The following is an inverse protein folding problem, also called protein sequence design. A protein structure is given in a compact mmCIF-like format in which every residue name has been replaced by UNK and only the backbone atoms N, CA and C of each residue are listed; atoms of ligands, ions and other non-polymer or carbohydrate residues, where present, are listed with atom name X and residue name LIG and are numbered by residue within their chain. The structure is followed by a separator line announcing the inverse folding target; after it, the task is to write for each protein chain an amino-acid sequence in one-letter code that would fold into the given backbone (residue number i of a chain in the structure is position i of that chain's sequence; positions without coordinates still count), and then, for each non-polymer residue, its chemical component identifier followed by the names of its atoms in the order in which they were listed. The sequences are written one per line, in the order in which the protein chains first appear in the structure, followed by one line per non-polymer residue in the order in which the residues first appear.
data_IF_570942315052
#
_entry.id   IF_570942315052
#
_cell.length_a   1.000
_cell.length_b   1.000
_cell.length_c   1.000
_cell.angle_alpha   90.00
_cell.angle_beta   90.00
_cell.angle_gamma   90.00
#
_symmetry.space_group_name_H-M   'P 1'
#
loop_
_entity.id
_entity.type
_entity.pdbx_description
1 polymer ?
#
# COMPACT_ATOMS: atom_id res chain seq x y z
N UNK A 1 2.52 -2.13 20.76
CA UNK A 1 1.95 -1.41 20.02
C UNK A 1 2.15 -2.69 18.45
N UNK A 2 1.15 -1.92 17.83
CA UNK A 2 0.85 -2.73 16.79
C UNK A 2 1.83 -2.43 15.23
N UNK A 3 2.38 -3.48 15.25
CA UNK A 3 3.91 -3.59 14.03
C UNK A 3 2.73 -3.98 12.78
N UNK A 4 3.84 -3.25 11.24
CA UNK A 4 2.70 -3.67 10.13
C UNK A 4 3.39 -5.21 9.91
N UNK A 5 3.92 -6.14 10.42
CA UNK A 5 3.46 -7.82 10.74
C UNK A 5 2.82 -8.16 11.59
N UNK A 6 2.26 -7.23 12.82
CA UNK A 6 1.26 -7.67 13.01
C UNK A 6 -0.35 -7.21 12.40
N UNK A 7 -0.35 -6.35 11.57
CA UNK A 7 -1.13 -5.90 10.97
C UNK A 7 -1.39 -6.57 9.35
N UNK A 8 -0.58 -7.47 9.00
CA UNK A 8 -0.48 -8.19 7.89
C UNK A 8 -0.94 -9.52 8.28
N UNK A 9 -0.01 -10.13 9.28
CA UNK A 9 -0.92 -11.70 10.17
C UNK A 9 -1.90 -11.71 10.66
N UNK A 10 -3.29 -10.74 10.76
CA UNK A 10 -4.41 -10.90 11.28
C UNK A 10 -4.97 -11.87 10.50
N UNK A 11 -6.43 -12.47 10.99
CA UNK A 11 -7.11 -13.12 9.93
C UNK A 11 -8.23 -12.21 9.37
N UNK A 12 -7.86 -10.98 9.41
CA UNK A 12 -8.77 -10.02 8.29
C UNK A 12 -7.88 -9.70 7.16
N UNK A 13 -8.38 -9.40 6.11
CA UNK A 13 -8.38 -8.95 4.61
C UNK A 13 -7.71 -7.68 5.12
N UNK A 14 -6.16 -7.94 4.70
CA UNK A 14 -5.91 -5.80 4.95
C UNK A 14 -5.15 -5.35 3.18
N UNK A 15 -5.60 -4.96 3.07
CA UNK A 15 -5.31 -3.78 1.88
C UNK A 15 -4.33 -3.38 2.30
N UNK A 16 -2.88 -3.49 1.61
CA UNK A 16 -1.71 -2.17 1.76
C UNK A 16 -1.76 -1.83 0.61
N UNK A 17 -1.48 -0.13 1.03
CA UNK A 17 -1.51 0.76 -0.52
C UNK A 17 -0.09 1.70 0.08
N UNK A 18 0.99 1.33 -0.32
CA UNK A 18 2.52 1.95 -0.57
C UNK A 18 2.15 2.95 -1.52
N UNK A 19 2.37 4.54 -1.03
CA UNK A 19 2.26 5.35 -1.58
C UNK A 19 3.86 6.31 -1.02
N UNK A 20 3.28 7.68 -2.14
CA UNK A 20 4.77 8.56 -1.73
C UNK A 20 3.91 9.91 -1.85
N UNK A 21 4.08 11.05 -1.17
CA UNK A 21 3.66 12.45 -1.58
C UNK A 21 3.84 13.19 -2.32
N UNK A 22 4.98 12.89 -3.47
CA UNK A 22 4.93 13.12 -5.05
C UNK A 22 4.36 11.93 -6.07
N UNK A 23 3.84 11.30 -5.38
CA UNK A 23 2.82 10.52 -6.33
C UNK A 23 1.25 10.88 -6.77
N UNK A 24 1.24 11.22 -8.18
CA UNK A 24 0.09 11.61 -8.17
C UNK A 24 -0.84 10.56 -8.60
N UNK A 25 -0.58 9.83 -9.41
CA UNK A 25 -1.18 8.12 -9.40
C UNK A 25 -1.55 7.60 -8.52
N UNK A 26 -1.00 7.97 -7.22
CA UNK A 26 -1.56 7.45 -5.66
C UNK A 26 -2.75 8.18 -4.97
N UNK A 27 -2.93 9.75 -5.28
CA UNK A 27 -3.61 10.56 -4.59
C UNK A 27 -4.71 10.33 -5.61
N UNK A 28 -4.57 9.89 -6.88
CA UNK A 28 -6.21 9.27 -7.30
C UNK A 28 -6.63 7.82 -7.25
N UNK A 29 -5.89 7.10 -6.72
CA UNK A 29 -6.32 5.90 -6.21
C UNK A 29 -7.25 6.09 -4.89
N UNK A 30 -6.52 7.31 -4.50
CA UNK A 30 -7.61 7.47 -2.61
C UNK A 30 -8.88 6.90 -2.82
N UNK A 31 -10.03 7.78 -4.00
CA UNK A 31 -11.10 7.59 -3.55
C UNK A 31 -11.53 5.92 -4.38
N UNK A 32 -11.02 5.72 -4.75
CA UNK A 32 -11.38 4.15 -5.30
C UNK A 32 -10.85 2.96 -3.88
N UNK A 33 -9.96 3.60 -3.37
CA UNK A 33 -10.23 2.72 -2.10
C UNK A 33 -10.98 2.95 -0.81
N UNK A 34 -11.32 4.35 -1.04
CA UNK A 34 -12.82 4.21 -0.27
C UNK A 34 -13.65 3.92 -0.25
N UNK A 35 -14.14 3.21 -1.90
CA UNK A 35 -15.00 3.06 -2.30
C UNK A 35 -15.17 1.56 -2.30
N UNK A 36 -14.18 1.15 -2.34
CA UNK A 36 -13.98 -0.20 -1.79
C UNK A 36 -14.12 -0.78 -0.53
N UNK A 37 -13.69 -0.08 0.69
CA UNK A 37 -13.57 0.09 1.95
C UNK A 37 -15.28 -0.01 2.28
N UNK A 38 -16.00 1.02 1.50
CA UNK A 38 -17.59 1.27 1.50
C UNK A 38 -18.52 -0.27 1.18
N UNK A 39 -17.80 -0.63 0.45
CA UNK A 39 -17.71 -1.67 0.17
C UNK A 39 -18.25 -3.27 0.79
N UNK A 40 -16.68 -3.37 1.37
CA UNK A 40 -16.77 -4.60 2.18
C UNK A 40 -16.54 -4.35 3.89
N UNK A 41 -16.84 -3.14 3.97
CA UNK A 41 -17.18 -2.48 5.36
C UNK A 41 -15.32 -3.17 6.89
N UNK A 42 -16.00 -3.57 7.37
CA UNK A 42 -15.08 -4.27 8.15
C UNK A 42 -14.46 -5.67 7.93
N UNK A 43 -14.70 -6.29 6.73
CA UNK A 43 -14.24 -7.45 6.52
C UNK A 43 -13.07 -7.06 5.72
N UNK A 44 -12.36 -5.79 5.53
CA UNK A 44 -11.14 -5.31 4.68
C UNK A 44 -10.76 -4.06 6.10
N UNK A 45 -9.18 -4.24 5.97
CA UNK A 45 -8.54 -3.10 6.52
C UNK A 45 -7.86 -2.71 5.58
N UNK A 46 -7.53 -0.91 5.82
CA UNK A 46 -6.81 -0.71 4.38
C UNK A 46 -6.06 0.30 5.46
N UNK A 47 -4.72 -0.05 5.19
CA UNK A 47 -3.26 0.58 5.48
C UNK A 47 -2.67 1.55 4.55
N UNK A 48 -1.83 2.36 5.41
CA UNK A 48 -1.08 3.06 4.13
C UNK A 48 0.13 3.53 4.64
N UNK A 49 1.22 2.95 3.42
CA UNK A 49 2.38 3.00 3.60
C UNK A 49 3.15 4.01 3.30
N UNK A 50 3.64 5.16 3.32
CA UNK A 50 4.62 6.15 2.64
C UNK A 50 6.25 5.47 2.40
N UNK A 51 6.57 5.48 1.23
CA UNK A 51 7.67 4.82 0.97
C UNK A 51 9.03 5.61 1.43
N UNK A 52 8.44 6.86 1.54
CA UNK A 52 9.77 7.84 1.80
C UNK A 52 9.76 7.53 3.70
N UNK A 53 8.75 7.74 4.21
CA UNK A 53 8.65 7.16 5.67
C UNK A 53 9.21 5.94 6.39
N UNK A 54 9.08 5.14 5.59
CA UNK A 54 9.29 3.68 6.45
C UNK A 54 10.05 2.75 4.53
N UNK A 55 11.02 3.48 4.40
CA UNK A 55 11.87 2.81 3.50
C UNK A 55 12.18 1.32 3.75
N UNK A 56 12.91 0.80 4.85
CA UNK A 56 12.66 -0.16 5.11
C UNK A 56 11.76 -0.99 4.85
N UNK A 57 10.38 -1.34 5.27
CA UNK A 57 9.58 -1.86 4.86
C UNK A 57 9.16 -2.00 3.42
N UNK A 58 9.27 -0.88 2.79
CA UNK A 58 9.55 -0.95 1.21
C UNK A 58 10.65 -1.77 0.80
N UNK A 59 11.78 -1.85 1.25
CA UNK A 59 13.11 -2.50 0.44
C UNK A 59 12.68 -4.04 0.76
N UNK A 60 12.21 -4.51 2.09
CA UNK A 60 11.78 -5.78 2.34
C UNK A 60 10.72 -6.27 1.65
N UNK A 61 9.74 -5.50 0.66
CA UNK A 61 8.80 -5.89 0.51
C UNK A 61 8.80 -5.84 -1.42
N UNK A 62 10.32 -5.04 -1.50
CA UNK A 62 10.78 -4.75 -2.89
C UNK A 62 9.76 -3.81 -3.40
N UNK A 63 8.98 -2.95 -2.88
CA UNK A 63 8.31 -1.91 -3.19
C UNK A 63 9.29 -0.81 -4.02
N UNK A 64 9.34 -1.00 -5.42
CA UNK A 64 9.81 0.05 -6.15
C UNK A 64 9.37 1.03 -7.00
N UNK A 65 7.92 0.64 -7.00
CA UNK A 65 7.04 2.19 -7.99
C UNK A 65 5.97 1.99 -6.91
N UNK A 66 5.37 3.31 -7.40
CA UNK A 66 4.15 3.65 -6.83
C UNK A 66 3.03 4.02 -7.49
N UNK A 67 1.70 3.81 -7.02
CA UNK A 67 1.24 2.94 -5.84
C UNK A 67 1.21 1.23 -6.33
N UNK A 68 1.54 0.87 -4.83
CA UNK A 68 1.95 -0.49 -5.04
C UNK A 68 0.88 -0.64 -4.14
N UNK A 69 -0.02 -1.95 -4.57
CA UNK A 69 -1.55 -2.93 -3.69
C UNK A 69 -1.07 -3.53 -3.13
N UNK A 70 -0.89 -4.42 -2.24
CA UNK A 70 -1.15 -5.41 -1.85
C UNK A 70 -2.21 -6.20 -0.74
N UNK A 71 -2.53 -7.34 -1.02
CA UNK A 71 -3.79 -7.95 -0.24
C UNK A 71 -3.05 -9.29 0.69
N UNK A 72 -3.25 -9.04 1.85
CA UNK A 72 -2.78 -10.19 2.84
C UNK A 72 -3.96 -10.26 3.85
N UNK A 73 -3.71 -11.60 4.26
CA UNK A 73 -4.53 -12.17 5.60
C UNK A 73 -3.51 -13.33 5.79
N UNK A 74 -3.12 -13.22 7.50
CA UNK A 74 -2.80 -14.44 7.78
C UNK A 74 -0.93 -14.31 7.56
N UNK A 75 -0.17 -13.41 6.94
CA UNK A 75 0.57 -13.43 6.92
C UNK A 75 0.76 -13.85 5.52
N UNK A 76 -0.25 -14.12 4.80
CA UNK A 76 0.25 -15.08 3.57
C UNK A 76 -0.22 -13.55 1.91
N UNK A 77 0.33 -13.11 1.05
CA UNK A 77 0.30 -12.01 0.44
C UNK A 77 -0.45 -12.72 -0.67
N UNK A 78 -1.56 -12.50 -0.79
CA UNK A 78 -3.07 -12.87 -1.90
C UNK A 78 -2.85 -12.16 -2.85
N UNK A 79 -2.40 -10.98 -3.45
CA UNK A 79 -2.19 -10.40 -4.66
C UNK A 79 -1.95 -9.13 -4.15
N UNK A 80 -0.48 -8.97 -5.44
CA UNK A 80 -0.20 -7.41 -5.54
C UNK A 80 -0.06 -7.02 -6.85
N UNK A 81 -0.48 -5.72 -6.80
CA UNK A 81 -0.56 -4.98 -8.39
C UNK A 81 0.86 -3.82 -8.08
N UNK A 82 1.49 -3.18 -8.80
CA UNK A 82 2.61 -2.40 -8.92
C UNK A 82 2.39 -1.25 -9.91
N UNK A 83 2.44 0.03 -9.46
CA UNK A 83 2.32 1.40 -10.03
C UNK A 83 3.31 1.07 -11.27
N UNK A 84 3.06 2.57 -12.14
CA UNK A 84 4.34 2.51 -13.37
C UNK A 84 5.15 4.08 -12.36
N UNK A 85 4.71 4.43 -11.71
CA UNK A 85 5.98 5.76 -11.10
C UNK A 85 6.55 5.19 -10.00
N UNK A 86 8.06 4.93 -10.44
CA UNK A 86 9.20 4.65 -9.67
C UNK A 86 9.60 5.92 -9.10
N UNK A 87 10.64 5.86 -7.88
CA UNK A 87 11.15 6.95 -7.06
C UNK A 87 11.81 7.73 -8.10
N UNK A 88 12.51 7.57 -9.07
CA UNK A 88 13.06 7.85 -9.83
C UNK A 88 12.81 9.25 -10.56
N UNK A 89 11.40 8.69 -11.48
CA UNK A 89 10.47 8.98 -12.46
C UNK A 89 9.78 10.18 -11.17
N UNK A 90 9.56 10.28 -10.67
CA UNK A 90 8.64 10.83 -9.22
C UNK A 90 9.34 12.00 -8.85
N UNK A 91 10.72 11.63 -9.16
CA UNK A 91 11.51 12.73 -8.16
C UNK A 91 12.23 13.70 -9.25
N UNK A 92 12.19 13.22 -10.87
CA UNK A 92 12.67 13.90 -11.74
C UNK A 92 11.67 14.96 -12.37
N UNK A 93 10.18 14.72 -11.47
CA UNK A 93 9.01 15.78 -12.24
C UNK A 93 8.81 16.74 -10.95
N UNK A 94 9.31 16.44 -10.16
CA UNK A 94 9.50 17.85 -8.91
C UNK A 94 10.22 19.04 -8.94
#
# INVERSE_FOLDING_TARGET
METFRDVISADQLVLVDFFATWCQPCKMMHPVLEEVKHILGERLRIIKVDIDRHPQTATELQVQSVPTLMLWRRGELLWRTSGAMSREIGRAHV
#
